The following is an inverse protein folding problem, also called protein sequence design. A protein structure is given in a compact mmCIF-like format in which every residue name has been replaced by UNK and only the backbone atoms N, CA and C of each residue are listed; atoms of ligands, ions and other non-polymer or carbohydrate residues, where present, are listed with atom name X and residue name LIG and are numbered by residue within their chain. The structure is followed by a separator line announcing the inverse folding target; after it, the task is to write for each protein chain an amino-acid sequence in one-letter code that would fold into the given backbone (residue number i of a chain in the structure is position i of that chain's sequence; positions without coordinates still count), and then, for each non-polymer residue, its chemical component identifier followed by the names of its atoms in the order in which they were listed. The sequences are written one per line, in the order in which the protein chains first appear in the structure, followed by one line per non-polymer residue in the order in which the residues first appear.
data_IF_400418290138
#
_entry.id   IF_400418290138
#
_cell.length_a   1.000
_cell.length_b   1.000
_cell.length_c   1.000
_cell.angle_alpha   90.00
_cell.angle_beta   90.00
_cell.angle_gamma   90.00
#
_symmetry.space_group_name_H-M   'P 1'
#
loop_
_entity.id
_entity.type
_entity.pdbx_description
1 polymer ?
#
# COMPACT_ATOMS: atom_id res chain seq x y z
N UNK A 1 24.90 8.18 27.97
CA UNK A 1 23.44 7.22 28.10
C UNK A 1 23.13 7.43 26.19
N UNK A 2 22.93 6.46 25.76
CA UNK A 2 22.54 5.88 24.36
C UNK A 2 21.12 5.67 24.26
N UNK A 3 19.91 6.41 23.92
CA UNK A 3 18.88 6.19 23.62
C UNK A 3 18.38 5.54 22.43
N UNK A 4 18.17 4.75 22.55
CA UNK A 4 17.76 2.88 21.61
C UNK A 4 16.72 3.75 20.94
N UNK A 5 16.50 4.41 19.66
CA UNK A 5 15.54 4.58 19.03
C UNK A 5 14.62 3.71 18.52
N UNK A 6 13.23 3.68 19.06
CA UNK A 6 12.69 2.56 19.34
C UNK A 6 12.47 2.71 17.67
N UNK A 7 12.62 1.29 17.32
CA UNK A 7 12.24 -0.06 16.21
C UNK A 7 10.76 -0.02 15.60
N UNK A 8 9.91 1.17 15.99
CA UNK A 8 8.27 1.09 15.63
C UNK A 8 8.10 0.93 14.31
N UNK A 9 9.08 1.77 13.29
CA UNK A 9 8.46 2.21 12.32
C UNK A 9 9.89 1.01 11.29
N UNK A 10 9.10 0.05 10.36
CA UNK A 10 9.55 -0.12 9.30
C UNK A 10 10.48 0.71 8.41
N UNK A 11 11.39 0.48 7.70
CA UNK A 11 12.33 1.31 7.11
C UNK A 11 11.83 1.58 5.73
N UNK A 12 11.50 2.89 5.20
CA UNK A 12 11.31 3.39 4.26
C UNK A 12 11.54 2.88 2.80
N UNK A 13 10.74 2.53 2.16
CA UNK A 13 11.60 1.79 0.59
C UNK A 13 10.94 2.86 -0.47
N UNK A 14 11.46 3.80 -1.20
CA UNK A 14 11.32 4.86 -2.12
C UNK A 14 10.55 4.06 -3.20
N UNK A 15 9.26 4.73 -3.89
CA UNK A 15 8.74 3.89 -5.17
C UNK A 15 8.03 5.00 -6.09
N UNK A 16 8.93 5.42 -7.16
CA UNK A 16 8.77 6.44 -7.89
C UNK A 16 6.96 5.59 -8.72
N UNK A 17 5.73 6.74 -8.59
CA UNK A 17 4.96 6.60 -9.18
C UNK A 17 4.18 7.76 -9.43
N UNK A 18 3.14 7.75 -10.53
CA UNK A 18 2.96 8.79 -11.01
C UNK A 18 2.12 9.83 -10.13
N UNK A 19 1.92 11.13 -10.37
CA UNK A 19 1.12 12.03 -9.50
C UNK A 19 -0.41 11.72 -9.51
N UNK A 20 -0.81 10.86 -10.66
CA UNK A 20 -2.57 11.03 -11.57
C UNK A 20 -2.37 9.14 -10.58
N UNK A 21 -1.96 8.29 -10.97
CA UNK A 21 -1.60 7.22 -10.19
C UNK A 21 -1.75 6.91 -8.72
N UNK A 22 -1.04 7.85 -8.06
CA UNK A 22 -0.82 8.20 -6.92
C UNK A 22 -2.24 8.54 -6.20
N UNK A 23 -2.85 9.47 -6.45
CA UNK A 23 -4.25 9.90 -6.45
C UNK A 23 -5.48 9.00 -6.89
N UNK A 24 -5.51 8.59 -7.64
CA UNK A 24 -6.47 7.49 -8.12
C UNK A 24 -6.30 6.57 -6.89
N UNK A 25 -5.13 6.05 -7.03
CA UNK A 25 -5.22 4.87 -5.91
C UNK A 25 -5.70 5.51 -4.24
N UNK A 26 -5.47 6.71 -4.00
CA UNK A 26 -6.26 7.05 -3.01
C UNK A 26 -7.23 7.26 -2.75
N UNK A 27 -8.03 7.67 -3.81
CA UNK A 27 -9.86 7.84 -4.01
C UNK A 27 -9.99 6.27 -3.74
N UNK A 28 -9.80 5.37 -4.96
CA UNK A 28 -9.97 4.33 -4.84
C UNK A 28 -10.03 3.48 -3.11
N UNK A 29 -8.99 3.38 -2.83
CA UNK A 29 -8.44 2.42 -1.58
C UNK A 29 -8.46 3.27 -0.37
N UNK A 30 -9.09 4.23 -0.63
CA UNK A 30 -8.60 5.59 0.65
C UNK A 30 -7.23 6.20 0.82
N UNK A 31 -7.23 7.34 1.22
CA UNK A 31 -6.41 8.09 1.19
C UNK A 31 -5.06 7.66 2.46
N UNK A 32 -5.68 7.34 3.08
CA UNK A 32 -4.92 6.36 4.36
C UNK A 32 -4.45 4.77 4.37
N UNK A 33 -5.15 4.61 3.19
CA UNK A 33 -4.96 2.76 3.35
C UNK A 33 -4.33 2.88 1.67
N UNK A 34 -3.70 3.16 1.26
CA UNK A 34 -2.86 3.08 -0.16
C UNK A 34 -1.83 2.05 0.58
N UNK A 35 -0.96 2.56 1.79
CA UNK A 35 0.24 1.72 2.18
C UNK A 35 -0.25 0.26 2.49
N UNK A 36 -1.54 0.08 2.83
CA UNK A 36 -1.92 -1.43 3.22
C UNK A 36 -2.44 -1.98 2.01
N UNK A 37 -2.42 -1.62 0.98
CA UNK A 37 -2.91 -2.02 -0.54
C UNK A 37 -1.59 -2.50 -1.56
N UNK A 38 -0.61 -1.83 -1.33
CA UNK A 38 0.71 -2.15 -1.62
C UNK A 38 1.89 -3.54 -0.70
N UNK A 39 1.18 -3.37 0.72
CA UNK A 39 1.61 -4.31 1.17
C UNK A 39 0.93 -5.79 1.16
N UNK A 40 -0.34 -5.89 1.22
CA UNK A 40 -1.16 -6.91 0.36
C UNK A 40 -1.05 -7.25 -0.86
N UNK A 41 -0.47 -6.37 -1.75
CA UNK A 41 -0.44 -6.93 -2.84
C UNK A 41 1.04 -7.50 -2.94
N UNK A 42 2.03 -7.38 -2.09
CA UNK A 42 3.45 -7.49 -2.39
C UNK A 42 3.32 -8.75 -1.15
N UNK A 43 2.93 -9.41 -0.06
CA UNK A 43 2.76 -10.15 0.71
C UNK A 43 1.80 -11.28 -0.66
N UNK A 44 0.57 -11.45 -1.06
CA UNK A 44 0.15 -11.83 -2.27
C UNK A 44 1.61 -12.51 -3.10
N UNK A 45 1.57 -11.50 -4.23
CA UNK A 45 2.73 -11.92 -4.91
C UNK A 45 4.19 -12.67 -4.42
N UNK A 46 4.15 -12.38 -3.11
CA UNK A 46 5.42 -13.43 -2.51
C UNK A 46 4.93 -14.99 -2.42
N UNK A 47 3.70 -15.39 -2.27
CA UNK A 47 3.04 -16.11 -1.77
C UNK A 47 3.03 -16.47 -0.55
N UNK A 48 2.97 -15.30 0.42
CA UNK A 48 3.32 -15.91 2.30
C UNK A 48 2.10 -16.21 2.20
N UNK A 49 2.25 -17.34 3.86
CA UNK A 49 1.34 -17.79 4.25
C UNK A 49 0.00 -17.39 4.77
N UNK A 50 -1.54 -17.22 4.17
CA UNK A 50 -2.35 -16.24 4.63
C UNK A 50 -2.64 -15.07 3.83
N UNK A 51 -1.31 -14.68 2.62
CA UNK A 51 -1.58 -13.68 2.04
C UNK A 51 -2.65 -13.39 0.61
N UNK A 52 -3.71 -12.82 0.75
CA UNK A 52 -4.85 -13.16 -0.05
C UNK A 52 -4.67 -11.51 -1.21
N UNK A 53 -5.28 -11.60 -2.50
CA UNK A 53 -5.13 -10.48 -2.90
C UNK A 53 -6.26 -9.25 -3.11
N UNK A 54 -5.73 -8.22 -3.02
CA UNK A 54 -6.25 -7.12 -2.26
C UNK A 54 -7.65 -6.80 -3.38
N UNK A 55 -8.58 -7.07 -2.70
CA UNK A 55 -9.62 -6.48 -3.12
C UNK A 55 -10.17 -5.66 -4.33
N UNK A 56 -10.19 -5.55 -5.59
CA UNK A 56 -10.08 -4.74 -6.51
C UNK A 56 -11.66 -4.02 -6.53
N UNK A 57 -11.18 -2.62 -6.97
CA UNK A 57 -12.63 -1.54 -6.52
C UNK A 57 -13.40 -1.52 -7.67
N UNK A 58 -15.10 -1.76 -7.42
CA UNK A 58 -15.74 -1.80 -8.69
C UNK A 58 -15.10 -0.69 -9.95
N UNK A 59 -15.08 -0.81 -11.63
CA UNK A 59 -15.14 0.10 -12.23
C UNK A 59 -16.02 1.23 -12.19
N UNK A 60 -15.22 2.57 -12.01
CA UNK A 60 -15.49 3.93 -11.72
C UNK A 60 -17.03 3.90 -12.82
N UNK A 61 -17.93 4.63 -12.51
CA UNK A 61 -19.01 4.23 -13.58
C UNK A 61 -18.59 6.03 -14.75
N UNK A 62 -18.75 5.29 -15.70
CA UNK A 62 -19.06 6.25 -16.93
C UNK A 62 -19.24 7.14 -17.28
N UNK A 63 -19.38 8.36 -16.66
CA UNK A 63 -19.56 9.16 -17.07
C UNK A 63 -19.60 10.04 -18.69
#
# INVERSE_FOLDING_TARGET
MVSRAKDSHTTNRVVRIGDDDWGDLGERAGVRNRAEVIRALIAWYLRRPGAQLPERPPPKPSA
#
